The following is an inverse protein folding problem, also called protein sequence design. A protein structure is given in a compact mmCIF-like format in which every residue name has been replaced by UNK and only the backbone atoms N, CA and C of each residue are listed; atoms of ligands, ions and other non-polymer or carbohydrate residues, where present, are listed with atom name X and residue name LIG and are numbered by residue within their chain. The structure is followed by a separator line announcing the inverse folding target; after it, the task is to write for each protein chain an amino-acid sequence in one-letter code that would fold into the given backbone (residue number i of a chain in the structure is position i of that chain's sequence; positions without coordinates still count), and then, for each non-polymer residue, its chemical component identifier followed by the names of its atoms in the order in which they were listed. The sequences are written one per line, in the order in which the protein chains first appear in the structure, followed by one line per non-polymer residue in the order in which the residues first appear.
data_IF_313310763488
#
_entry.id   IF_313310763488
#
_cell.length_a   1.000
_cell.length_b   1.000
_cell.length_c   1.000
_cell.angle_alpha   90.00
_cell.angle_beta   90.00
_cell.angle_gamma   90.00
#
_symmetry.space_group_name_H-M   'P 1'
#
loop_
_entity.id
_entity.type
_entity.pdbx_description
1 polymer ?
#
# COMPACT_ATOMS: atom_id res chain seq x y z
N UNK A 1 29.73 -25.50 9.13
CA UNK A 1 28.98 -24.47 9.38
C UNK A 1 29.17 -23.36 9.58
N UNK A 2 30.17 -22.99 10.47
CA UNK A 2 30.31 -21.86 11.02
C UNK A 2 30.16 -20.72 9.72
N UNK A 3 30.20 -20.36 8.21
CA UNK A 3 30.10 -19.44 7.75
C UNK A 3 28.87 -19.50 6.72
N UNK A 4 27.65 -20.20 7.33
CA UNK A 4 26.40 -20.26 6.47
C UNK A 4 25.76 -18.98 7.27
N UNK A 5 25.87 -18.78 8.31
CA UNK A 5 25.04 -17.53 9.03
C UNK A 5 26.30 -15.93 8.28
N UNK A 6 27.01 -15.85 8.41
CA UNK A 6 27.79 -14.62 8.24
C UNK A 6 27.41 -14.61 6.52
N UNK A 7 27.34 -15.55 6.25
CA UNK A 7 27.08 -15.51 4.28
C UNK A 7 25.21 -15.29 4.35
N UNK A 8 24.32 -15.57 5.44
CA UNK A 8 22.81 -15.23 5.73
C UNK A 8 23.06 -13.81 5.74
N UNK A 9 23.30 -13.55 6.83
CA UNK A 9 23.27 -12.06 7.10
C UNK A 9 23.93 -10.83 5.83
N UNK A 10 25.15 -11.00 5.38
CA UNK A 10 25.47 -10.80 3.82
C UNK A 10 25.14 -10.79 2.67
N UNK A 11 23.96 -12.12 2.54
CA UNK A 11 22.91 -12.01 1.66
C UNK A 11 21.48 -11.24 1.92
N UNK A 12 21.72 -10.95 3.28
CA UNK A 12 20.12 -10.19 3.68
C UNK A 12 20.47 -8.93 3.73
N UNK A 13 21.46 -8.15 3.99
CA UNK A 13 22.30 -6.91 3.45
C UNK A 13 22.30 -6.42 1.82
N UNK A 14 22.91 -7.74 1.34
CA UNK A 14 22.93 -7.65 -0.31
C UNK A 14 21.25 -7.32 -1.05
N UNK A 15 20.79 -7.77 -0.54
CA UNK A 15 19.14 -8.34 -0.68
C UNK A 15 18.25 -6.71 -0.31
N UNK A 16 18.97 -6.33 1.05
CA UNK A 16 18.52 -4.57 1.11
C UNK A 16 18.60 -3.59 0.45
N UNK A 17 19.66 -3.64 -0.66
CA UNK A 17 20.21 -3.21 -1.49
C UNK A 17 21.03 -2.19 -0.80
N UNK A 18 22.34 -1.80 -1.72
CA UNK A 18 22.95 -0.72 -1.27
C UNK A 18 23.22 0.78 -0.80
N UNK A 19 21.17 1.20 -1.07
CA UNK A 19 21.09 2.30 -0.81
C UNK A 19 20.13 2.70 0.50
N UNK A 20 20.29 1.25 1.36
CA UNK A 20 19.78 1.59 2.30
C UNK A 20 20.48 1.31 3.87
N UNK A 21 22.02 0.52 3.54
CA UNK A 21 22.91 0.00 4.07
C UNK A 21 23.61 1.06 5.10
N UNK A 22 23.58 2.22 5.10
CA UNK A 22 24.26 3.32 5.17
C UNK A 22 23.70 4.68 5.55
N UNK A 23 22.67 4.61 5.44
CA UNK A 23 22.17 5.87 5.03
C UNK A 23 21.69 7.01 6.38
N UNK A 24 21.53 6.32 7.68
CA UNK A 24 21.68 6.82 9.33
C UNK A 24 22.97 7.23 9.70
N UNK A 25 23.07 8.34 9.96
CA UNK A 25 24.20 8.83 10.83
C UNK A 25 24.07 8.41 12.17
N UNK A 26 23.19 7.49 12.60
CA UNK A 26 22.94 6.99 13.71
C UNK A 26 22.60 5.14 14.28
N UNK A 27 22.80 4.55 12.64
CA UNK A 27 23.23 3.54 12.96
C UNK A 27 24.43 2.58 13.48
N UNK A 28 24.64 1.37 13.44
CA UNK A 28 25.80 0.82 14.17
C UNK A 28 26.79 0.54 12.89
N UNK A 29 27.65 0.68 13.32
CA UNK A 29 28.75 0.21 12.32
C UNK A 29 29.14 -1.54 12.19
N UNK A 30 28.94 -1.66 11.14
CA UNK A 30 29.14 -3.12 10.93
C UNK A 30 30.47 -3.58 11.56
N UNK A 31 31.61 -3.07 11.08
CA UNK A 31 32.79 -3.11 11.34
C UNK A 31 33.17 -3.41 12.99
N UNK A 32 32.62 -2.24 13.39
CA UNK A 32 32.33 -2.10 15.45
C UNK A 32 31.52 -3.95 15.21
N UNK A 33 30.47 -4.15 14.99
CA UNK A 33 29.71 -5.23 15.25
C UNK A 33 30.67 -6.06 15.14
N UNK A 34 31.20 -6.40 14.25
CA UNK A 34 32.34 -7.35 13.88
C UNK A 34 33.13 -7.90 14.72
N UNK A 35 33.07 -6.98 16.14
CA UNK A 35 34.46 -7.35 17.23
C UNK A 35 33.58 -7.99 17.91
N UNK A 36 32.03 -8.92 17.49
CA UNK A 36 31.43 -9.14 18.65
C UNK A 36 31.53 -10.72 18.62
N UNK A 37 31.26 -11.69 19.19
CA UNK A 37 32.02 -13.36 19.15
C UNK A 37 30.71 -13.63 17.98
N UNK A 38 30.84 -14.46 17.14
CA UNK A 38 29.82 -15.31 15.98
C UNK A 38 28.82 -15.76 16.73
N UNK A 39 29.04 -16.23 17.75
CA UNK A 39 27.97 -17.36 18.56
C UNK A 39 26.62 -16.25 19.21
N UNK A 40 27.48 -15.16 19.53
CA UNK A 40 26.53 -14.09 20.10
C UNK A 40 25.87 -13.42 19.30
N UNK A 41 26.25 -13.10 17.94
CA UNK A 41 25.73 -12.28 17.16
C UNK A 41 24.22 -13.59 16.53
N UNK A 42 23.98 -14.67 17.21
CA UNK A 42 23.04 -15.74 16.98
C UNK A 42 22.09 -14.96 17.52
N UNK A 43 21.88 -13.99 18.19
CA UNK A 43 20.90 -13.47 19.43
C UNK A 43 20.66 -12.37 18.14
N UNK A 44 20.65 -12.06 17.33
CA UNK A 44 20.47 -10.99 16.36
C UNK A 44 19.26 -11.32 15.44
N UNK A 45 19.49 -12.66 15.16
CA UNK A 45 18.77 -13.30 14.47
C UNK A 45 17.56 -13.00 13.14
N UNK A 46 16.77 -12.69 14.62
CA UNK A 46 15.26 -12.50 14.52
C UNK A 46 14.64 -11.07 14.31
N UNK A 47 15.51 -10.01 14.90
CA UNK A 47 15.58 -8.70 14.64
C UNK A 47 15.75 -8.42 13.31
N UNK A 48 17.50 -9.11 12.75
CA UNK A 48 17.68 -9.15 11.24
C UNK A 48 16.95 -9.46 10.51
N UNK A 49 15.84 -10.89 10.58
CA UNK A 49 15.03 -11.22 10.32
C UNK A 49 13.38 -10.71 9.97
N UNK A 50 13.39 -9.97 10.65
CA UNK A 50 12.49 -8.65 11.43
C UNK A 50 12.94 -7.80 10.14
N UNK A 51 13.51 -6.98 9.94
CA UNK A 51 13.71 -5.72 8.99
C UNK A 51 13.03 -6.58 7.45
N UNK A 52 14.30 -7.88 7.21
CA UNK A 52 13.68 -8.42 5.46
C UNK A 52 12.59 -7.87 5.64
N UNK A 53 11.34 -8.73 6.49
CA UNK A 53 10.31 -9.21 6.36
C UNK A 53 9.08 -7.74 6.53
N UNK A 54 9.97 -6.41 6.82
CA UNK A 54 9.28 -5.47 6.75
C UNK A 54 9.42 -4.85 5.62
N UNK A 55 10.62 -5.19 4.93
CA UNK A 55 11.13 -5.09 3.66
C UNK A 55 10.06 -5.89 2.48
N UNK A 56 9.91 -7.19 2.66
CA UNK A 56 9.02 -7.73 1.81
C UNK A 56 7.75 -7.10 1.89
N UNK A 57 7.02 -6.41 3.04
CA UNK A 57 5.94 -6.54 3.34
C UNK A 57 5.86 -4.83 2.57
N UNK A 58 6.64 -4.16 2.59
CA UNK A 58 6.68 -2.26 1.31
C UNK A 58 6.92 -3.24 0.20
N UNK A 59 7.27 -3.74 -0.15
CA UNK A 59 7.29 -4.41 -1.47
C UNK A 59 5.64 -4.55 -2.31
N UNK A 60 5.48 -5.38 -1.07
CA UNK A 60 4.14 -5.93 -1.60
C UNK A 60 3.18 -5.22 -1.54
N UNK A 61 3.01 -3.92 -0.35
CA UNK A 61 2.47 -2.87 -0.48
C UNK A 61 2.41 -1.85 -1.65
N UNK A 62 3.87 -1.54 -2.29
CA UNK A 62 4.22 -0.85 -3.21
C UNK A 62 3.48 -1.69 -4.80
N UNK A 63 3.04 -2.88 -4.83
CA UNK A 63 2.91 -3.35 -5.93
C UNK A 63 1.53 -3.72 -5.76
N UNK A 64 0.63 -3.46 -4.61
CA UNK A 64 -0.84 -3.23 -4.43
C UNK A 64 -1.05 -1.95 -5.57
N UNK A 65 -0.35 -0.96 -4.24
CA UNK A 65 -0.25 0.61 -5.14
C UNK A 65 -0.57 0.41 -6.75
N UNK A 66 0.54 0.15 -7.14
CA UNK A 66 0.66 0.15 -8.94
C UNK A 66 -0.69 -0.55 -9.48
N UNK A 67 -0.98 -1.57 -9.14
CA UNK A 67 -2.29 -2.48 -9.40
C UNK A 67 -3.62 -1.63 -8.71
N UNK A 68 -3.74 -0.75 -7.56
CA UNK A 68 -5.16 0.15 -7.56
C UNK A 68 -5.30 1.26 -8.53
N UNK A 69 -3.79 1.68 -8.67
CA UNK A 69 -3.49 3.25 -9.58
C UNK A 69 -3.66 2.36 -11.39
N UNK A 70 -3.56 0.91 -11.89
CA UNK A 70 -4.19 0.55 -12.78
C UNK A 70 -5.65 0.41 -12.83
N UNK A 71 -6.72 0.06 -11.86
CA UNK A 71 -7.90 -0.32 -11.15
C UNK A 71 -8.32 1.21 -11.51
N UNK A 72 -7.56 2.44 -11.19
CA UNK A 72 -8.27 3.69 -11.46
C UNK A 72 -8.28 4.26 -13.19
N UNK A 73 -7.56 3.72 -14.23
CA UNK A 73 -7.03 3.78 -15.44
C UNK A 73 -8.16 3.28 -16.22
N UNK A 74 -8.85 1.54 -15.38
CA UNK A 74 -9.90 1.17 -15.89
C UNK A 74 -10.99 1.50 -16.00
N UNK A 75 -11.25 2.13 -14.64
CA UNK A 75 -12.43 3.11 -14.23
C UNK A 75 -12.66 4.04 -15.04
N UNK A 76 -11.62 5.35 -15.17
CA UNK A 76 -12.07 6.19 -15.97
C UNK A 76 -12.40 6.12 -17.66
N UNK A 77 -11.62 5.01 -17.99
CA UNK A 77 -12.15 4.41 -19.07
C UNK A 77 -13.47 3.97 -19.37
N UNK A 78 -13.94 3.21 -18.82
CA UNK A 78 -15.35 2.48 -18.63
C UNK A 78 -16.45 4.40 -18.44
N UNK A 79 -15.66 5.00 -17.35
CA UNK A 79 -16.29 6.23 -17.70
C UNK A 79 -16.34 6.99 -18.99
N UNK A 80 -15.67 7.26 -19.57
CA UNK A 80 -15.53 8.23 -20.27
C UNK A 80 -16.09 6.86 -21.94
N UNK A 81 -16.44 5.60 -21.80
CA UNK A 81 -17.25 4.85 -22.35
C UNK A 81 -18.71 5.46 -22.31
N UNK A 82 -19.38 5.38 -20.99
CA UNK A 82 -20.55 5.48 -20.49
C UNK A 82 -21.17 6.89 -21.08
N UNK A 83 -20.35 7.92 -20.85
CA UNK A 83 -20.57 9.17 -21.32
C UNK A 83 -20.75 9.47 -22.57
N UNK A 84 -20.07 8.51 -23.54
CA UNK A 84 -20.24 8.52 -25.10
C UNK A 84 -21.34 7.68 -25.25
N UNK A 85 -21.95 6.88 -24.38
CA UNK A 85 -22.84 6.09 -24.66
C UNK A 85 -24.77 6.93 -24.51
N UNK A 86 -24.01 7.56 -23.22
CA UNK A 86 -25.23 8.66 -22.98
C UNK A 86 -24.85 9.65 -24.14
N UNK A 87 -24.21 10.22 -24.68
CA UNK A 87 -24.38 11.24 -25.74
C UNK A 87 -25.34 10.72 -26.47
N UNK A 88 -24.81 9.39 -27.04
CA UNK A 88 -25.39 8.59 -28.34
C UNK A 88 -26.87 8.20 -28.07
N UNK A 89 -27.16 7.88 -27.20
CA UNK A 89 -28.60 7.54 -26.61
C UNK A 89 -29.47 8.93 -26.42
N UNK A 90 -28.91 10.33 -26.22
CA UNK A 90 -29.43 11.33 -26.41
C UNK A 90 -29.96 11.92 -27.74
N UNK A 91 -28.80 11.97 -28.27
CA UNK A 91 -28.67 11.90 -29.78
C UNK A 91 -29.28 11.77 -30.08
N UNK A 92 -30.14 10.02 -30.02
CA UNK A 92 -31.48 9.23 -30.62
C UNK A 92 -32.37 10.09 -30.52
N UNK A 93 -32.90 9.99 -29.02
CA UNK A 93 -34.08 10.83 -28.48
C UNK A 93 -34.39 12.12 -29.33
N UNK A 94 -33.49 12.71 -29.67
CA UNK A 94 -33.33 13.94 -29.98
C UNK A 94 -33.90 13.71 -31.79
N UNK A 95 -33.61 12.77 -32.28
CA UNK A 95 -33.44 12.31 -34.13
C UNK A 95 -35.08 11.35 -34.21
N UNK A 96 -35.78 10.53 -33.08
CA UNK A 96 -36.82 10.35 -32.80
C UNK A 96 -37.80 11.53 -32.63
N UNK A 97 -37.62 12.43 -31.52
CA UNK A 97 -38.50 13.76 -31.57
C UNK A 97 -38.61 14.18 -32.88
N UNK A 98 -37.91 14.73 -33.49
CA UNK A 98 -37.54 15.43 -34.55
C UNK A 98 -38.20 14.85 -36.49
N UNK A 99 -38.14 12.99 -36.11
CA UNK A 99 -39.03 12.02 -37.14
C UNK A 99 -40.31 12.21 -36.74
N UNK A 100 -41.01 12.44 -35.38
CA UNK A 100 -42.16 12.30 -35.41
C UNK A 100 -43.14 10.91 -34.90
N UNK A 101 -41.21 10.03 -34.91
CA UNK A 101 -41.56 8.34 -34.81
C UNK A 101 -41.76 7.88 -32.99
N UNK A 102 -43.14 7.84 -32.94
CA UNK A 102 -43.28 7.02 -31.39
C UNK A 102 -42.96 6.31 -31.14
N UNK A 103 -42.96 4.81 -32.21
CA UNK A 103 -42.41 3.43 -31.36
C UNK A 103 -40.74 4.16 -31.44
N UNK A 104 -40.04 4.52 -31.73
CA UNK A 104 -38.74 5.10 -32.18
C UNK A 104 -38.23 5.98 -30.82
N UNK A 105 -39.41 6.57 -30.74
CA UNK A 105 -39.04 7.43 -29.29
C UNK A 105 -39.32 6.90 -27.88
N UNK A 106 -40.02 5.83 -27.90
CA UNK A 106 -39.89 5.09 -26.82
C UNK A 106 -39.23 4.34 -26.52
N UNK A 107 -38.45 3.33 -27.58
CA UNK A 107 -37.45 2.65 -27.27
C UNK A 107 -36.00 3.27 -27.43
N UNK A 108 -35.73 5.02 -27.85
CA UNK A 108 -35.35 5.65 -27.46
C UNK A 108 -34.69 6.17 -26.00
N UNK A 109 -35.84 6.43 -25.73
CA UNK A 109 -36.16 7.21 -23.77
C UNK A 109 -35.89 6.06 -22.94
N UNK A 110 -36.48 4.39 -23.89
CA UNK A 110 -35.81 3.38 -22.91
C UNK A 110 -34.37 3.16 -22.85
N UNK A 111 -33.13 3.25 -24.09
CA UNK A 111 -32.10 3.19 -23.96
C UNK A 111 -31.48 4.81 -23.37
N UNK A 112 -31.47 5.78 -23.09
CA UNK A 112 -31.26 6.93 -22.39
C UNK A 112 -31.74 6.66 -21.43
N UNK A 113 -32.31 5.88 -20.68
CA UNK A 113 -32.84 5.46 -19.28
C UNK A 113 -31.50 4.60 -18.61
N UNK A 114 -31.21 3.71 -19.42
CA UNK A 114 -30.09 2.82 -19.30
C UNK A 114 -29.12 3.50 -19.22
N UNK A 115 -28.47 4.10 -20.12
CA UNK A 115 -26.94 4.71 -20.27
C UNK A 115 -27.45 5.97 -19.51
N UNK A 116 -27.80 6.25 -18.36
CA UNK A 116 -28.01 7.53 -17.37
C UNK A 116 -27.62 6.59 -15.86
N UNK A 117 -28.06 5.25 -15.81
CA UNK A 117 -28.07 4.24 -14.76
C UNK A 117 -26.55 3.53 -14.66
N UNK A 118 -26.14 2.69 -16.21
CA UNK A 118 -24.80 2.46 -16.25
C UNK A 118 -23.54 4.10 -16.33
N UNK A 119 -24.27 5.20 -16.30
CA UNK A 119 -23.11 6.13 -15.88
C UNK A 119 -23.16 6.80 -14.25
N UNK A 120 -24.08 6.36 -13.77
CA UNK A 120 -24.17 6.44 -12.51
C UNK A 120 -23.32 5.10 -11.84
N UNK A 121 -23.44 4.19 -12.18
CA UNK A 121 -22.51 3.11 -11.77
C UNK A 121 -21.05 3.75 -12.27
N UNK A 122 -20.97 3.86 -13.18
CA UNK A 122 -19.32 4.12 -13.32
C UNK A 122 -18.93 5.30 -12.85
N UNK A 123 -19.46 6.44 -12.05
CA UNK A 123 -19.39 7.32 -11.29
C UNK A 123 -19.18 6.49 -10.06
N UNK A 124 -19.69 5.60 -9.78
CA UNK A 124 -19.48 5.44 -8.05
C UNK A 124 -18.56 3.83 -8.59
N UNK A 125 -18.24 3.82 -9.91
CA UNK A 125 -16.54 2.41 -9.67
C UNK A 125 -15.58 3.25 -9.71
N UNK A 126 -15.49 4.67 -10.13
CA UNK A 126 -13.77 5.48 -10.48
C UNK A 126 -13.69 5.87 -8.75
N UNK A 127 -14.70 6.40 -8.03
CA UNK A 127 -15.07 7.14 -6.62
C UNK A 127 -14.21 5.88 -6.06
N UNK A 128 -14.62 4.47 -6.03
CA UNK A 128 -14.33 3.85 -5.01
C UNK A 128 -13.01 3.51 -5.47
N UNK A 129 -12.30 3.00 -7.05
CA UNK A 129 -11.38 3.05 -7.15
C UNK A 129 -9.97 4.03 -6.73
N UNK A 130 -10.58 5.20 -6.83
CA UNK A 130 -9.31 6.47 -6.58
C UNK A 130 -9.30 6.02 -4.70
N UNK A 131 -10.98 5.69 -4.15
CA UNK A 131 -10.73 6.04 -2.65
C UNK A 131 -9.54 4.30 -2.01
N UNK A 132 -9.56 3.73 -3.38
CA UNK A 132 -8.93 2.45 -3.08
C UNK A 132 -7.35 2.37 -3.49
N UNK A 133 -7.05 3.78 -4.38
CA UNK A 133 -5.56 3.91 -4.21
C UNK A 133 -5.10 4.52 -3.67
N UNK A 134 -6.13 5.33 -2.40
CA UNK A 134 -5.47 6.50 -1.16
C UNK A 134 -5.75 5.39 0.00
N UNK A 135 -5.80 4.62 -0.48
CA UNK A 135 -6.27 3.17 0.89
C UNK A 135 -4.64 2.54 0.59
N UNK A 136 -4.56 2.31 -0.48
CA UNK A 136 -3.45 1.97 -1.32
C UNK A 136 -1.73 2.57 -0.71
N UNK A 137 -2.13 3.98 -0.84
CA UNK A 137 -0.59 4.63 -0.42
C UNK A 137 -0.81 4.50 0.86
N UNK A 138 -1.26 4.74 1.79
CA UNK A 138 -1.66 4.72 3.02
C UNK A 138 -0.89 3.27 3.21
N UNK A 139 -1.08 2.48 3.35
CA UNK A 139 -0.99 1.03 3.30
C UNK A 139 0.79 1.24 2.70
N UNK A 140 1.29 1.67 2.01
CA UNK A 140 2.57 1.95 1.75
C UNK A 140 3.42 2.75 3.13
N UNK A 141 2.64 3.80 3.03
CA UNK A 141 3.29 4.41 4.11
C UNK A 141 3.44 3.86 5.76
N UNK A 142 2.12 2.89 5.76
CA UNK A 142 2.34 2.57 6.72
C UNK A 142 3.78 1.40 6.99
N UNK A 143 3.51 1.19 6.13
CA UNK A 143 4.66 -0.51 5.69
C UNK A 143 6.29 0.22 5.38
N UNK A 144 6.22 1.53 5.37
CA UNK A 144 7.58 2.51 5.15
C UNK A 144 7.79 2.42 6.71
N UNK A 145 7.22 2.90 7.48
CA UNK A 145 7.40 3.37 8.89
C UNK A 145 7.74 1.86 9.71
N UNK A 146 6.97 0.79 9.04
CA UNK A 146 6.92 -0.16 9.78
C UNK A 146 8.67 -0.38 9.41
N UNK A 147 9.55 -0.60 8.19
CA UNK A 147 10.77 -0.73 8.23
C UNK A 147 11.27 0.91 9.01
N UNK A 148 10.99 1.45 9.17
CA UNK A 148 11.96 2.28 9.81
C UNK A 148 11.73 1.99 11.33
N UNK A 149 11.24 1.51 11.84
CA UNK A 149 10.68 0.82 13.12
C UNK A 149 11.75 -0.01 13.63
N UNK A 150 11.57 -1.55 12.46
CA UNK A 150 12.33 -2.45 12.37
C UNK A 150 13.45 -2.68 12.39
N UNK A 151 14.24 -1.53 11.62
CA UNK A 151 15.62 -1.41 11.65
C UNK A 151 16.58 -0.76 12.70
N UNK A 152 15.12 0.36 13.49
CA UNK A 152 16.00 1.20 14.82
C UNK A 152 16.14 0.05 16.01
N UNK A 153 14.62 -0.94 15.93
CA UNK A 153 14.72 -2.07 16.73
C UNK A 153 16.00 -2.42 16.87
N UNK A 154 16.34 -2.94 15.38
CA UNK A 154 17.87 -3.73 15.09
C UNK A 154 19.01 -3.23 15.59
N UNK A 155 19.09 -2.27 15.07
CA UNK A 155 20.59 -1.27 16.17
C UNK A 155 20.11 -1.29 17.32
N UNK A 156 19.52 -0.78 17.74
CA UNK A 156 19.11 -0.63 19.74
C UNK A 156 19.06 -2.32 19.74
N UNK A 157 19.08 -3.17 19.60
CA UNK A 157 19.51 -5.01 19.76
C UNK A 157 20.94 -5.04 19.86
N UNK A 158 21.59 -4.48 18.65
CA UNK A 158 23.19 -4.60 18.31
C UNK A 158 23.70 -3.93 19.09
N UNK A 159 23.52 -2.75 19.49
CA UNK A 159 24.13 -1.76 20.58
C UNK A 159 24.11 -2.33 21.66
N UNK A 160 22.58 -3.34 22.32
CA UNK A 160 22.77 -4.00 23.29
C UNK A 160 23.47 -4.70 23.56
N UNK A 161 23.12 -5.85 22.69
CA UNK A 161 24.60 -7.15 22.53
C UNK A 161 26.07 -6.65 22.29
N UNK A 162 26.52 -5.88 22.04
CA UNK A 162 27.75 -4.84 21.76
C UNK A 162 27.96 -4.46 22.87
N UNK A 163 27.47 -4.01 24.22
CA UNK A 163 27.84 -3.56 25.75
C UNK A 163 27.65 -4.75 26.22
N UNK A 164 26.93 -5.60 26.19
CA UNK A 164 26.70 -6.63 26.77
C UNK A 164 27.97 -7.83 26.72
N UNK A 165 28.89 -8.07 25.67
CA UNK A 165 29.89 -8.44 24.93
C UNK A 165 30.98 -7.48 25.21
N UNK A 166 30.84 -6.41 25.81
CA UNK A 166 32.17 -5.69 25.42
C UNK A 166 32.55 -5.49 24.53
N UNK A 167 32.15 -5.55 23.30
CA UNK A 167 33.04 -5.11 22.31
C UNK A 167 33.47 -3.71 22.32
N UNK A 168 35.06 -3.34 21.88
CA UNK A 168 35.96 -2.17 22.03
C UNK A 168 34.97 -1.25 21.24
N UNK A 169 34.21 -1.37 20.04
CA UNK A 169 33.24 -0.11 19.88
C UNK A 169 32.07 -0.17 20.57
N UNK A 170 31.74 -0.72 21.60
CA UNK A 170 30.36 -0.63 22.13
C UNK A 170 30.20 0.69 22.90
N UNK A 171 31.56 1.66 22.93
CA UNK A 171 31.50 3.31 23.82
C UNK A 171 31.11 4.15 23.32
N UNK A 172 30.80 3.79 21.70
CA UNK A 172 30.36 4.61 20.84
C UNK A 172 29.41 5.18 20.89
N UNK A 173 28.57 3.84 21.22
CA UNK A 173 26.85 3.86 21.04
C UNK A 173 26.41 4.22 22.34
N UNK A 174 25.62 4.84 22.57
CA UNK A 174 24.84 5.79 23.83
C UNK A 174 23.26 4.83 23.39
N UNK A 175 23.07 3.58 24.35
CA UNK A 175 22.16 2.63 24.22
C UNK A 175 20.66 3.57 24.25
N UNK A 176 20.65 4.22 25.33
CA UNK A 176 19.48 5.38 25.37
C UNK A 176 18.76 6.43 24.42
N UNK A 177 19.99 6.72 23.43
CA UNK A 177 19.85 7.06 22.15
C UNK A 177 18.67 6.69 20.96
N UNK A 178 19.29 5.59 20.91
CA UNK A 178 18.77 3.74 19.96
C UNK A 178 17.10 3.95 20.60
N UNK A 179 17.05 3.88 21.96
CA UNK A 179 15.91 3.33 22.51
C UNK A 179 15.00 4.30 22.10
N UNK A 180 15.05 5.91 22.45
CA UNK A 180 14.48 6.84 22.32
C UNK A 180 14.04 7.15 20.54
N UNK A 181 14.78 7.14 19.73
CA UNK A 181 14.71 6.63 18.56
C UNK A 181 13.25 5.81 18.03
N UNK A 182 13.57 4.29 18.66
CA UNK A 182 12.93 3.28 18.59
C UNK A 182 11.49 4.15 19.06
N UNK A 183 11.28 4.51 20.23
CA UNK A 183 9.86 4.93 20.75
C UNK A 183 9.31 5.95 19.75
N UNK A 184 10.49 7.22 19.23
CA UNK A 184 9.73 7.44 18.18
C UNK A 184 9.37 7.04 17.07
N UNK A 185 10.15 5.92 16.38
CA UNK A 185 9.10 5.04 15.27
C UNK A 185 7.93 4.41 15.56
N UNK A 186 8.18 3.92 16.78
CA UNK A 186 7.21 3.61 17.64
C UNK A 186 5.45 4.09 16.97
N UNK A 187 5.81 5.62 18.10
CA UNK A 187 4.84 6.22 17.39
C UNK A 187 4.41 6.90 15.69
N UNK A 188 5.44 7.18 15.11
CA UNK A 188 5.05 7.27 13.33
C UNK A 188 4.56 6.28 13.12
N UNK A 189 4.67 4.55 13.47
CA UNK A 189 4.35 3.69 12.61
C UNK A 189 2.66 3.98 13.10
N UNK A 190 2.69 3.67 14.27
CA UNK A 190 0.90 3.91 15.14
C UNK A 190 0.13 4.90 14.67
N UNK A 191 0.89 6.68 14.04
CA UNK A 191 -0.22 7.74 13.27
C UNK A 191 -0.20 6.74 11.65
N UNK A 192 0.87 5.86 11.14
CA UNK A 192 0.90 5.76 9.72
C UNK A 192 -0.27 4.51 9.79
N UNK A 193 -0.88 3.65 11.05
CA UNK A 193 -1.41 2.61 11.13
C UNK A 193 -2.93 2.90 11.18
N UNK A 194 -3.09 4.22 12.16
CA UNK A 194 -4.50 4.48 11.96
C UNK A 194 -4.82 5.35 11.06
N UNK A 195 -4.09 5.90 10.05
CA UNK A 195 -4.26 6.49 8.81
C UNK A 195 -4.53 5.63 7.93
N UNK A 196 -3.96 4.43 7.56
CA UNK A 196 -4.12 3.35 7.01
C UNK A 196 -5.24 2.79 6.83
N UNK A 197 -5.95 2.28 8.14
CA UNK A 197 -7.03 1.98 8.81
C UNK A 197 -8.41 2.91 8.59
N UNK A 198 -7.73 4.27 8.39
CA UNK A 198 -8.82 5.32 7.70
C UNK A 198 -9.13 5.21 6.80
N UNK A 199 -8.53 5.04 5.98
CA UNK A 199 -8.18 5.27 4.67
C UNK A 199 -9.02 3.83 3.93
N UNK A 200 -8.73 2.89 4.20
CA UNK A 200 -9.06 1.61 4.16
C UNK A 200 -10.60 1.55 4.46
N UNK A 201 -11.46 2.31 5.48
CA UNK A 201 -12.49 2.09 6.01
C UNK A 201 -13.29 2.95 5.12
N UNK A 202 -12.60 4.32 4.66
CA UNK A 202 -13.23 4.87 3.23
C UNK A 202 -13.11 4.28 1.91
N UNK A 203 -12.41 3.42 1.61
CA UNK A 203 -12.30 2.60 0.07
C UNK A 203 -13.49 1.66 0.55
N UNK A 204 -13.82 0.99 1.44
CA UNK A 204 -14.82 -0.46 1.95
C UNK A 204 -16.09 0.49 1.77
N UNK A 205 -16.51 1.40 2.37
CA UNK A 205 -17.72 2.46 2.19
C UNK A 205 -17.69 2.74 0.65
N UNK A 206 -16.89 3.11 -0.05
CA UNK A 206 -16.93 3.26 -1.28
C UNK A 206 -17.51 2.14 -2.18
N UNK A 207 -16.72 1.19 -1.79
CA UNK A 207 -16.96 -0.11 -2.56
C UNK A 207 -18.66 -0.88 -2.10
N UNK A 208 -18.89 -0.81 -1.04
CA UNK A 208 -20.38 -1.39 -0.89
C UNK A 208 -21.16 -0.07 -1.46
N UNK A 209 -21.12 1.28 -1.55
CA UNK A 209 -21.82 1.61 -2.44
C UNK A 209 -22.10 1.54 -3.79
N UNK A 210 -20.58 1.36 -4.61
CA UNK A 210 -21.09 0.84 -5.97
C UNK A 210 -21.17 -0.22 -6.20
N UNK A 211 -21.08 -1.37 -5.31
CA UNK A 211 -21.67 -2.90 -5.14
C UNK A 211 -23.18 -2.63 -4.97
N UNK A 212 -23.84 -1.67 -4.22
CA UNK A 212 -25.31 -1.65 -4.35
C UNK A 212 -26.02 -1.44 -5.25
N UNK A 213 -25.44 -0.31 -6.04
CA UNK A 213 -26.70 -0.24 -7.50
C UNK A 213 -25.66 -1.28 -8.25
N UNK A 214 -24.80 -1.71 -8.84
CA UNK A 214 -23.89 -2.70 -9.15
C UNK A 214 -24.93 -3.61 -9.32
N UNK A 215 -25.35 -4.30 -8.19
CA UNK A 215 -26.44 -5.30 -7.96
C UNK A 215 -27.88 -5.21 -8.19
N UNK A 216 -28.41 -3.84 -8.06
CA UNK A 216 -29.40 -3.84 -8.46
C UNK A 216 -29.81 -3.64 -10.18
N UNK A 217 -28.98 -2.98 -11.01
CA UNK A 217 -28.78 -3.37 -12.42
C UNK A 217 -29.14 -4.92 -12.85
N UNK A 218 -28.25 -6.18 -11.96
CA UNK A 218 -28.15 -7.44 -12.87
C UNK A 218 -29.60 -8.21 -12.14
N UNK A 219 -30.55 -7.76 -11.21
CA UNK A 219 -31.84 -8.18 -11.03
C UNK A 219 -33.03 -7.77 -11.89
N UNK A 220 -32.71 -6.38 -12.73
CA UNK A 220 -33.85 -6.26 -13.78
C UNK A 220 -33.66 -6.45 -14.84
N UNK A 221 -32.45 -7.57 -15.36
CA UNK A 221 -32.24 -7.97 -16.78
C UNK A 221 -32.53 -9.89 -17.18
N UNK A 222 -32.66 -10.52 -16.09
CA UNK A 222 -33.69 -11.44 -15.97
C UNK A 222 -34.63 -11.60 -15.67
N UNK A 223 -35.66 -10.50 -16.14
CA UNK A 223 -37.23 -10.61 -16.09
C UNK A 223 -38.29 -10.35 -17.01
#
# INVERSE_FOLDING_TARGET
MKYRVAVLILMMAMIAGPAQAGLFKDSVDLADLGQVDPAALQSLKETEFGVFLAQVRLNAAKAGERRAGGGVKTAKRMLDAEDLDLKAATAEVKAAEANEDAARREAAAAVLSGAREDLRTAKLLITWQEQEKESAQARVRMAKAGVDLAESRRDAARVRLMQQEKAPGAGKYALADFEKNVSSREKDHGKAVRKSETETGKATKAKAAWEQVAQNEFVHDEE
#
